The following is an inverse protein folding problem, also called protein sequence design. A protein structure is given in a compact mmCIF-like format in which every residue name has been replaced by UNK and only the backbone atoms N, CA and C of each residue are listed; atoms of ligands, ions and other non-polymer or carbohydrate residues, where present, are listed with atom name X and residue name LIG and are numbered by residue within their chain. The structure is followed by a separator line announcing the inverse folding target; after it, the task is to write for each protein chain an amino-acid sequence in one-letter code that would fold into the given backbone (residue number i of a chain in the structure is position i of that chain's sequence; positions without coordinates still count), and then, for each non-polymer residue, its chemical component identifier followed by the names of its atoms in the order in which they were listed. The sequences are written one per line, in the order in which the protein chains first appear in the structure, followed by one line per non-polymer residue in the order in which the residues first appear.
data_IF_648199311424
#
_entry.id   IF_648199311424
#
_cell.length_a   1.000
_cell.length_b   1.000
_cell.length_c   1.000
_cell.angle_alpha   90.00
_cell.angle_beta   90.00
_cell.angle_gamma   90.00
#
_symmetry.space_group_name_H-M   'P 1'
#
loop_
_entity.id
_entity.type
_entity.pdbx_description
1 polymer ?
#
# COMPACT_ATOMS: atom_id res chain seq x y z
N UNK A 1 -1.88 3.93 14.48
CA UNK A 1 -1.68 2.68 13.90
C UNK A 1 -2.49 2.00 14.53
N UNK A 2 -3.37 1.25 13.93
CA UNK A 2 -4.26 0.31 14.56
C UNK A 2 -4.06 -1.33 14.10
N UNK A 3 -4.75 -2.19 14.43
CA UNK A 3 -4.55 -3.62 14.10
C UNK A 3 -6.19 -3.78 13.67
N UNK A 4 -5.98 -4.62 12.30
CA UNK A 4 -7.55 -5.00 12.03
C UNK A 4 -8.13 -6.51 11.88
N UNK A 5 -8.85 -7.55 12.03
CA UNK A 5 -9.37 -8.37 11.96
C UNK A 5 -10.88 -8.70 11.10
N UNK A 6 -10.84 -8.96 10.17
CA UNK A 6 -12.25 -8.48 9.27
C UNK A 6 -12.55 -9.84 8.74
N UNK A 7 -11.95 -10.68 8.84
CA UNK A 7 -12.11 -12.53 8.29
C UNK A 7 -11.83 -13.37 9.36
N UNK A 8 -11.05 -13.86 9.66
CA UNK A 8 -10.45 -15.32 10.54
C UNK A 8 -9.81 -14.45 12.05
N UNK A 9 -10.65 -15.36 12.97
CA UNK A 9 -9.58 -15.52 14.29
C UNK A 9 -8.12 -16.09 14.27
N UNK A 10 -6.92 -14.43 14.46
CA UNK A 10 -5.79 -14.25 14.56
C UNK A 10 -5.29 -14.43 13.36
N UNK A 11 -5.75 -13.72 12.12
CA UNK A 11 -5.25 -12.84 11.11
C UNK A 11 -5.27 -11.35 10.77
N UNK A 12 -4.35 -10.73 12.23
CA UNK A 12 -4.43 -9.52 12.12
C UNK A 12 -3.80 -8.56 10.73
N UNK A 13 -3.86 -7.51 10.45
CA UNK A 13 -3.18 -6.56 9.82
C UNK A 13 -3.16 -5.43 10.18
N UNK A 14 -1.92 -4.96 10.39
CA UNK A 14 -1.59 -3.83 10.85
C UNK A 14 -2.03 -2.90 9.67
N UNK A 15 -2.73 -1.80 9.98
CA UNK A 15 -3.08 -0.35 9.48
C UNK A 15 -2.61 1.22 9.94
N UNK A 16 -1.59 1.84 8.89
CA UNK A 16 -1.39 3.10 9.12
C UNK A 16 -1.88 3.58 8.23
N UNK A 17 -1.47 5.58 8.52
CA UNK A 17 -1.88 6.34 7.55
C UNK A 17 -0.25 7.52 7.50
N UNK A 18 -0.40 7.01 6.18
CA UNK A 18 1.05 8.24 5.81
C UNK A 18 0.82 9.09 4.68
N UNK A 19 0.88 10.25 4.92
CA UNK A 19 0.33 11.45 3.66
C UNK A 19 -0.94 11.13 3.61
N UNK A 20 -1.87 10.96 4.35
CA UNK A 20 -3.47 11.40 4.12
C UNK A 20 -3.38 9.83 3.06
N UNK A 21 -2.39 8.89 3.54
CA UNK A 21 -2.61 7.76 2.51
C UNK A 21 -2.59 6.44 3.21
N UNK A 22 -3.97 5.80 2.98
CA UNK A 22 -4.23 4.54 4.12
C UNK A 22 -2.99 3.33 3.42
N UNK A 23 -2.15 3.04 4.60
CA UNK A 23 -1.65 1.61 3.97
C UNK A 23 -1.70 0.64 5.23
N UNK A 24 -1.65 -0.72 4.70
CA UNK A 24 -1.52 -2.08 5.25
C UNK A 24 -0.19 -2.87 5.50
N UNK A 25 -0.47 -3.72 6.40
CA UNK A 25 1.53 -4.54 6.13
C UNK A 25 0.52 -5.73 5.29
N UNK A 26 1.37 -6.36 4.82
CA UNK A 26 0.87 -7.75 3.67
C UNK A 26 0.99 -8.71 4.76
N UNK A 27 0.05 -10.01 4.68
CA UNK A 27 0.36 -11.36 5.62
C UNK A 27 0.79 -12.03 4.66
N UNK A 28 1.35 -11.52 3.54
CA UNK A 28 2.26 -12.91 2.30
C UNK A 28 1.14 -13.50 1.49
N UNK A 29 0.11 -13.77 2.04
CA UNK A 29 -0.79 -15.05 1.64
C UNK A 29 -1.08 -15.01 -0.10
N UNK A 30 -1.01 -13.57 -0.23
CA UNK A 30 -1.79 -12.92 -1.91
C UNK A 30 -0.76 -12.44 -2.14
N UNK A 31 0.04 -12.24 -1.75
CA UNK A 31 1.36 -11.28 -2.38
C UNK A 31 2.88 -12.07 -2.50
N UNK A 32 2.78 -13.22 -2.02
CA UNK A 32 4.44 -14.26 -2.10
C UNK A 32 5.12 -13.16 -0.95
N UNK A 33 4.39 -11.94 -0.22
CA UNK A 33 5.31 -11.13 0.39
C UNK A 33 5.08 -10.43 1.43
N UNK A 34 5.36 -11.52 2.53
CA UNK A 34 4.74 -11.30 3.80
C UNK A 34 5.83 -9.78 4.59
N UNK A 35 5.04 -8.76 5.24
CA UNK A 35 5.75 -8.27 5.78
C UNK A 35 6.14 -6.68 4.67
N UNK A 36 5.27 -6.62 3.48
CA UNK A 36 5.21 -5.34 2.53
C UNK A 36 4.44 -4.66 2.98
N UNK A 37 4.23 -3.21 3.08
CA UNK A 37 3.68 -1.96 2.83
C UNK A 37 3.21 -2.09 2.07
N UNK A 38 1.54 -1.83 1.95
CA UNK A 38 0.71 -1.44 0.50
C UNK A 38 -0.52 -0.69 1.00
N UNK A 39 -0.41 0.40 -0.42
CA UNK A 39 -1.39 1.60 0.11
C UNK A 39 -2.34 0.88 -0.38
N UNK A 40 -3.83 1.32 0.04
CA UNK A 40 -5.37 0.89 -0.27
C UNK A 40 -6.44 2.29 -0.40
N UNK A 41 -7.30 1.60 -0.46
CA UNK A 41 -8.45 2.75 -0.96
C UNK A 41 -9.16 3.01 0.20
N UNK A 42 -9.33 1.92 1.47
CA UNK A 42 -10.17 1.99 2.42
C UNK A 42 -11.03 0.34 2.75
N UNK A 43 -11.92 0.38 3.89
CA UNK A 43 -12.33 -0.92 3.69
C UNK A 43 -13.45 -0.69 2.33
N UNK A 44 -13.83 -2.04 1.94
CA UNK A 44 -15.15 -2.24 1.30
C UNK A 44 -16.51 -2.47 1.70
N UNK A 45 -17.62 -1.04 1.95
CA UNK A 45 -18.53 -1.52 2.85
C UNK A 45 -20.02 -2.22 2.26
N UNK A 46 -19.91 -1.64 0.21
CA UNK A 46 -20.96 -2.49 -0.21
C UNK A 46 -20.30 -4.03 -0.86
N UNK A 47 -20.56 -5.12 -0.81
CA UNK A 47 -20.33 -6.48 -1.72
C UNK A 47 -20.67 -5.94 -2.84
N UNK A 48 -19.93 -6.42 -3.94
CA UNK A 48 -20.06 -6.86 -5.54
C UNK A 48 -19.84 -7.81 -5.77
N UNK A 49 -20.10 -7.83 -7.33
CA UNK A 49 -19.68 -9.16 -8.19
C UNK A 49 -18.46 -9.79 -7.80
N UNK A 50 -17.46 -9.59 -7.60
CA UNK A 50 -15.74 -9.44 -7.38
C UNK A 50 -15.94 -10.14 -5.83
N UNK A 51 -16.34 -9.00 -5.34
CA UNK A 51 -15.91 -8.83 -3.54
C UNK A 51 -16.95 -8.72 -2.81
N UNK A 52 -16.75 -9.77 -1.63
CA UNK A 52 -17.73 -9.45 -0.38
C UNK A 52 -17.30 -7.93 0.52
N UNK A 53 -18.51 -7.83 1.42
CA UNK A 53 -17.86 -6.76 2.09
C UNK A 53 -16.48 -6.87 3.10
N UNK A 54 -16.13 -5.73 3.94
CA UNK A 54 -14.42 -6.28 4.23
C UNK A 54 -13.23 -6.27 3.79
N UNK A 55 -13.39 -6.13 2.17
CA UNK A 55 -12.46 -5.97 2.06
C UNK A 55 -11.41 -5.32 1.52
N UNK A 56 -10.24 -5.05 1.65
CA UNK A 56 -9.19 -3.90 1.78
C UNK A 56 -9.44 -3.80 0.00
N UNK A 57 -9.46 -2.07 -0.14
CA UNK A 57 -9.69 -1.61 -1.47
C UNK A 57 -8.26 -1.72 -2.43
N UNK A 58 -7.87 -2.85 -3.12
CA UNK A 58 -6.51 -2.65 -3.44
C UNK A 58 -6.96 -1.59 -5.04
N UNK A 59 -5.80 -1.21 -5.08
CA UNK A 59 -5.44 -0.13 -6.14
C UNK A 59 -5.17 -0.69 -7.77
N UNK A 60 -5.78 -2.20 -7.88
CA UNK A 60 -6.61 -2.45 -9.14
C UNK A 60 -7.64 -1.83 -9.75
N UNK A 61 -8.19 -1.02 -9.32
CA UNK A 61 -9.49 -0.25 -9.96
C UNK A 61 -8.54 0.61 -10.82
N UNK A 62 -7.41 1.40 -10.38
CA UNK A 62 -6.33 2.41 -11.45
C UNK A 62 -6.26 1.44 -12.10
N UNK A 63 -5.85 -0.15 -12.70
CA UNK A 63 -5.22 -0.95 -13.88
C UNK A 63 -6.59 -0.68 -14.52
N UNK A 64 -8.00 -0.93 -14.20
CA UNK A 64 -9.05 -1.13 -15.11
C UNK A 64 -8.78 0.39 -15.79
N UNK A 65 -8.75 1.52 -15.16
CA UNK A 65 -8.89 2.72 -15.81
C UNK A 65 -7.22 2.93 -17.16
N UNK A 66 -6.89 1.30 -17.31
CA UNK A 66 -6.00 1.11 -18.59
C UNK A 66 -4.59 2.53 -18.19
N UNK A 67 -4.07 2.70 -17.00
CA UNK A 67 -2.96 3.62 -17.04
C UNK A 67 -1.88 2.24 -17.18
N UNK A 68 -1.28 2.93 -18.24
CA UNK A 68 0.30 1.91 -18.85
C UNK A 68 1.10 2.18 -17.14
N UNK A 69 2.06 0.71 -17.51
CA UNK A 69 3.53 1.18 -16.11
C UNK A 69 4.64 2.30 -16.37
N UNK A 70 4.40 2.66 -18.20
CA UNK A 70 5.25 4.09 -18.03
C UNK A 70 4.47 5.02 -17.54
N UNK A 71 3.72 5.17 -17.71
CA UNK A 71 2.23 6.10 -16.73
C UNK A 71 2.30 6.40 -15.16
N UNK A 72 2.76 4.91 -14.97
CA UNK A 72 2.81 4.87 -13.37
C UNK A 72 4.10 5.03 -12.98
N UNK A 73 4.93 4.49 -13.41
CA UNK A 73 6.67 4.49 -12.66
C UNK A 73 7.53 5.69 -13.58
N UNK A 74 7.31 6.34 -14.66
CA UNK A 74 7.75 7.14 -15.55
C UNK A 74 8.77 6.09 -16.61
N UNK A 75 9.19 6.44 -17.91
CA UNK A 75 10.13 5.40 -18.72
C UNK A 75 11.43 4.97 -17.79
N UNK A 76 11.83 5.47 -17.52
CA UNK A 76 13.26 5.36 -16.76
C UNK A 76 13.01 3.62 -15.83
N UNK A 77 12.17 3.66 -14.45
CA UNK A 77 11.50 3.25 -13.90
C UNK A 77 11.20 1.55 -14.46
N UNK A 78 10.16 2.00 -15.42
CA UNK A 78 9.74 0.73 -15.95
C UNK A 78 10.57 0.29 -16.87
N UNK A 79 11.35 0.88 -17.61
CA UNK A 79 12.48 0.42 -17.99
C UNK A 79 13.83 -0.88 -17.23
N UNK A 80 13.85 -0.36 -15.94
CA UNK A 80 15.03 -0.87 -15.37
C UNK A 80 14.22 -1.82 -15.01
N UNK A 81 13.22 -1.85 -13.54
CA UNK A 81 12.23 -3.23 -13.63
C UNK A 81 12.62 -4.47 -14.37
N UNK A 82 11.69 -3.66 -16.33
CA UNK A 82 11.78 -4.67 -16.81
C UNK A 82 13.28 -5.85 -17.57
N UNK A 83 14.04 -4.51 -17.57
CA UNK A 83 15.76 -4.62 -17.76
C UNK A 83 16.21 -5.75 -16.65
N UNK A 84 15.85 -5.69 -15.41
CA UNK A 84 16.67 -6.88 -14.09
C UNK A 84 14.78 -8.06 -14.02
N UNK A 85 13.50 -7.92 -15.01
CA UNK A 85 13.22 -8.96 -14.90
C UNK A 85 12.63 -9.05 -13.39
N UNK A 86 11.82 -8.44 -12.91
CA UNK A 86 11.65 -7.99 -11.76
C UNK A 86 9.63 -7.69 -11.99
N UNK A 87 9.49 -7.67 -13.00
CA UNK A 87 8.22 -7.28 -13.74
C UNK A 87 7.46 -8.70 -13.17
N UNK A 88 8.16 -9.67 -13.38
CA UNK A 88 7.30 -10.90 -13.11
C UNK A 88 7.24 -11.19 -11.32
N UNK A 89 7.83 -10.63 -10.20
CA UNK A 89 7.55 -10.54 -8.92
C UNK A 89 6.41 -9.21 -8.69
N UNK A 90 7.10 -8.19 -9.14
CA UNK A 90 6.00 -6.94 -8.58
C UNK A 90 4.41 -7.25 -8.96
N UNK A 91 4.09 -6.90 -8.55
CA UNK A 91 2.65 -6.45 -9.06
C UNK A 91 2.38 -4.68 -9.34
N UNK A 92 2.87 -4.05 -10.16
CA UNK A 92 2.77 -3.06 -10.28
C UNK A 92 1.30 -2.27 -9.45
N UNK A 93 0.45 -2.46 -10.34
CA UNK A 93 -0.94 -2.48 -9.40
C UNK A 93 -1.00 -2.07 -8.02
N UNK A 94 -0.41 -2.75 -7.23
CA UNK A 94 0.27 -2.15 -5.89
C UNK A 94 0.59 -1.93 -5.53
N UNK A 95 1.48 -1.27 -6.08
CA UNK A 95 2.65 -0.48 -5.23
C UNK A 95 2.50 1.06 -5.66
N UNK A 96 1.51 1.33 -6.24
CA UNK A 96 1.01 2.52 -6.98
C UNK A 96 1.92 3.34 -7.68
N UNK A 97 1.72 4.38 -7.35
CA UNK A 97 2.67 5.68 -8.36
C UNK A 97 4.50 5.53 -7.95
N UNK A 98 4.94 6.18 -8.60
CA UNK A 98 6.67 6.43 -8.07
C UNK A 98 6.74 6.75 -6.27
N UNK A 99 6.02 7.73 -6.00
CA UNK A 99 5.93 8.10 -4.59
C UNK A 99 5.51 7.32 -3.74
N UNK A 100 3.90 6.32 -4.36
CA UNK A 100 3.96 5.34 -3.03
C UNK A 100 4.90 4.11 -2.78
N UNK A 101 5.70 3.73 -4.21
CA UNK A 101 6.37 2.38 -4.35
C UNK A 101 7.98 3.17 -3.39
N UNK A 102 8.10 4.37 -3.45
CA UNK A 102 9.53 4.85 -2.37
C UNK A 102 8.63 4.70 -1.21
N UNK A 103 7.45 5.35 -0.89
CA UNK A 103 7.11 5.16 1.07
C UNK A 103 7.26 3.44 1.09
N UNK A 104 7.16 2.74 0.46
CA UNK A 104 6.96 0.86 0.43
C UNK A 104 8.13 1.07 1.04
N UNK A 105 8.85 1.32 -0.24
CA UNK A 105 10.66 1.04 0.10
C UNK A 105 11.27 1.48 1.16
N UNK A 106 10.74 2.42 1.74
CA UNK A 106 10.97 3.25 2.89
C UNK A 106 11.02 2.26 4.37
N UNK A 107 9.76 1.59 4.46
CA UNK A 107 9.17 1.09 5.39
C UNK A 107 9.78 -0.79 5.54
N UNK A 108 10.19 -0.94 4.45
CA UNK A 108 11.37 -2.15 4.42
C UNK A 108 10.02 -3.71 4.46
N UNK A 109 10.78 -4.71 4.35
CA UNK A 109 10.38 -5.73 4.83
C UNK A 109 9.57 -6.48 3.62
N UNK A 110 9.45 -7.93 3.84
CA UNK A 110 8.84 -8.43 2.63
C UNK A 110 9.62 -8.35 1.36
N UNK A 111 9.09 -8.16 0.15
CA UNK A 111 9.77 -7.94 -1.21
C UNK A 111 10.83 -6.98 -0.84
N UNK A 112 11.09 -6.16 0.02
CA UNK A 112 12.44 -5.29 -0.05
C UNK A 112 13.35 -5.49 0.27
N UNK A 113 13.52 -6.81 1.30
CA UNK A 113 14.34 -7.41 1.82
C UNK A 113 14.69 -8.76 0.94
N UNK A 114 14.23 -8.79 0.11
CA UNK A 114 14.75 -9.36 -1.48
C UNK A 114 16.03 -8.59 -2.06
N UNK A 115 17.21 -9.86 -2.85
CA UNK A 115 18.09 -9.09 -3.26
C UNK A 115 17.33 -8.35 -4.64
N UNK A 116 16.33 -8.95 -5.48
CA UNK A 116 16.05 -7.32 -6.36
C UNK A 116 14.84 -6.45 -5.38
N UNK A 117 14.58 -6.59 -4.48
CA UNK A 117 13.80 -5.57 -3.79
C UNK A 117 15.21 -4.26 -3.48
N UNK A 118 16.05 -4.88 -2.99
CA UNK A 118 17.23 -4.17 -2.59
C UNK A 118 17.78 -3.38 -3.76
N UNK A 119 17.92 -4.30 -4.71
CA UNK A 119 18.02 -3.64 -6.22
C UNK A 119 17.46 -2.56 -6.71
N UNK A 120 16.32 -2.94 -6.72
CA UNK A 120 14.80 -1.53 -6.76
C UNK A 120 14.88 -0.85 -6.35
N UNK A 121 15.05 -1.08 -4.63
CA UNK A 121 14.87 0.59 -3.47
C UNK A 121 16.31 1.36 -3.69
N UNK A 122 17.55 0.47 -4.26
CA UNK A 122 18.76 1.31 -4.54
C UNK A 122 18.62 2.59 -5.91
N UNK A 123 17.64 1.92 -6.38
CA UNK A 123 17.50 2.50 -7.67
C UNK A 123 16.73 3.73 -7.41
N UNK A 124 15.00 3.52 -6.38
CA UNK A 124 14.48 4.42 -6.36
C UNK A 124 15.20 5.70 -5.87
N UNK A 125 15.87 5.10 -4.61
CA UNK A 125 16.64 6.07 -3.71
C UNK A 125 17.84 7.03 -4.52
N UNK A 126 17.93 6.71 -5.80
CA UNK A 126 19.38 7.23 -6.81
C UNK A 126 18.21 8.37 -7.30
N UNK A 127 17.17 8.33 -7.64
CA UNK A 127 16.29 8.98 -9.01
C UNK A 127 15.53 9.86 -8.15
N UNK A 128 14.49 9.30 -6.90
CA UNK A 128 13.83 9.56 -6.68
C UNK A 128 13.61 9.69 -4.93
N UNK A 129 14.79 10.66 -4.33
CA UNK A 129 14.75 10.33 -3.30
C UNK A 129 14.10 11.22 -2.07
N UNK A 130 13.48 12.19 -2.96
CA UNK A 130 12.67 13.57 -2.27
C UNK A 130 10.89 11.94 -1.93
N UNK A 131 11.21 11.10 -2.41
CA UNK A 131 9.55 10.67 -1.66
C UNK A 131 10.20 9.31 -0.53
N UNK A 132 11.45 8.80 -0.67
CA UNK A 132 11.57 8.55 0.37
C UNK A 132 11.13 8.99 2.07
N UNK A 133 10.48 8.59 2.96
CA UNK A 133 10.60 8.73 4.56
C UNK A 133 11.77 9.01 4.94
N UNK A 134 11.67 10.12 6.10
CA UNK A 134 12.66 10.10 6.79
C UNK A 134 13.10 9.43 7.94
N UNK A 135 14.02 8.92 8.54
CA UNK A 135 14.44 8.08 9.19
C UNK A 135 13.77 7.94 10.70
N UNK A 136 13.12 9.31 10.87
CA UNK A 136 12.38 9.68 12.37
C UNK A 136 11.39 8.88 12.39
N UNK A 137 10.35 9.04 11.15
CA UNK A 137 9.28 8.67 10.68
C UNK A 137 9.11 7.16 10.45
N UNK A 138 10.22 6.44 9.25
CA UNK A 138 10.63 4.91 9.85
C UNK A 138 10.34 4.55 11.22
N UNK A 139 11.36 4.94 11.54
CA UNK A 139 11.72 4.28 13.48
C UNK A 139 10.35 4.70 14.05
N UNK A 140 9.31 5.46 13.84
CA UNK A 140 8.13 5.69 14.71
C UNK A 140 6.94 4.49 14.09
N UNK A 141 7.16 4.46 13.01
CA UNK A 141 6.13 3.24 12.28
C UNK A 141 6.93 1.79 12.27
N UNK A 142 7.90 1.87 12.68
CA UNK A 142 8.00 0.18 13.35
C UNK A 142 8.00 -0.10 14.79
N UNK A 143 8.31 1.51 15.70
CA UNK A 143 8.16 0.94 17.08
C UNK A 143 7.04 0.77 17.06
N UNK A 144 5.63 2.11 16.54
CA UNK A 144 4.61 1.04 16.51
C UNK A 144 3.81 0.04 15.53
N UNK A 145 4.67 -0.48 15.04
CA UNK A 145 4.43 -1.66 14.26
C UNK A 145 4.66 -3.01 15.06
N UNK A 146 5.45 -2.66 16.39
CA UNK A 146 5.97 -4.08 16.99
C UNK A 146 4.96 -3.80 18.58
N UNK A 147 3.75 -2.94 18.79
CA UNK A 147 3.00 -2.93 19.59
C UNK A 147 1.93 -3.86 20.10
N UNK A 148 2.15 -4.65 20.92
CA UNK A 148 0.97 -5.24 21.61
C UNK A 148 -0.45 -4.33 21.65
N UNK A 149 -0.05 -3.21 22.24
CA UNK A 149 -1.49 -2.50 22.82
C UNK A 149 -2.32 -1.71 21.86
N UNK A 150 -1.90 -1.70 20.81
CA UNK A 150 -2.41 -1.19 19.13
C UNK A 150 -4.26 -1.69 19.33
N UNK A 151 -5.21 -0.44 19.69
CA UNK A 151 -6.80 -0.78 18.68
C UNK A 151 -7.10 -1.78 18.02
N UNK A 152 -7.80 -2.67 18.28
CA UNK A 152 -8.16 -4.05 17.48
C UNK A 152 -9.41 -3.69 16.95
N UNK A 153 -9.75 -3.37 15.29
CA UNK A 153 -10.72 -3.29 15.09
C UNK A 153 -11.57 -5.00 13.92
N UNK A 154 -12.68 -5.10 14.21
CA UNK A 154 -13.39 -6.09 13.86
C UNK A 154 -14.17 -5.68 12.64
N UNK A 155 -14.65 -4.47 12.76
CA UNK A 155 -15.71 -3.80 12.13
C UNK A 155 -15.73 -2.85 11.21
N UNK A 156 -15.55 -3.11 9.85
CA UNK A 156 -15.28 -2.31 8.52
C UNK A 156 -15.40 -0.89 8.94
N UNK A 157 -16.66 -0.31 9.12
CA UNK A 157 -17.57 0.48 9.06
C UNK A 157 -16.23 1.34 10.63
N UNK A 158 -15.91 1.05 11.28
CA UNK A 158 -15.02 1.06 12.49
C UNK A 158 -13.66 1.59 11.83
N UNK A 159 -12.97 0.45 10.87
CA UNK A 159 -11.91 0.92 10.02
C UNK A 159 -12.19 2.30 9.47
N UNK A 160 -12.91 2.44 8.52
CA UNK A 160 -13.31 3.43 7.08
C UNK A 160 -13.51 4.78 8.41
N UNK A 161 -13.98 4.93 9.76
CA UNK A 161 -14.28 5.74 10.27
C UNK A 161 -12.94 6.09 11.03
N UNK A 162 -12.29 5.11 11.65
CA UNK A 162 -11.02 5.71 12.08
C UNK A 162 -10.05 6.23 11.07
N UNK A 163 -10.12 5.49 9.57
CA UNK A 163 -9.66 5.85 8.43
C UNK A 163 -9.80 7.98 8.17
N UNK A 164 -11.05 8.24 8.27
CA UNK A 164 -11.54 9.84 8.18
C UNK A 164 -11.51 10.62 9.09
N UNK A 165 -10.75 10.11 10.62
CA UNK A 165 -10.33 10.76 12.03
C UNK A 165 -9.08 10.69 11.35
N UNK A 166 -8.51 10.05 10.70
CA UNK A 166 -7.12 10.15 10.25
C UNK A 166 -7.03 11.40 9.33
N UNK A 167 -7.85 11.74 8.53
CA UNK A 167 -7.67 12.76 7.00
C UNK A 167 -7.34 11.85 6.22
N UNK A 168 -7.83 10.88 6.12
CA UNK A 168 -8.02 9.78 4.65
C UNK A 168 -9.29 10.23 4.09
N UNK A 169 -9.46 11.15 3.06
CA UNK A 169 -10.31 10.69 2.11
C UNK A 169 -10.92 9.54 1.74
N UNK A 170 -11.86 9.48 2.05
CA UNK A 170 -12.39 7.74 2.31
C UNK A 170 -12.58 7.29 0.58
N UNK A 171 -12.79 6.84 -0.04
CA UNK A 171 -12.53 6.27 -1.22
C UNK A 171 -13.77 5.49 -1.34
N UNK A 172 -14.69 5.60 -0.29
CA UNK A 172 -15.91 5.43 -0.05
C UNK A 172 -16.92 6.30 -0.31
N UNK A 173 -16.37 7.48 -0.71
CA UNK A 173 -17.12 8.17 -1.77
C UNK A 173 -16.68 8.68 -3.46
N UNK A 174 -16.37 7.27 -4.10
CA UNK A 174 -16.10 7.17 -5.38
C UNK A 174 -16.94 6.37 -5.94
N UNK A 175 -17.93 6.00 -6.10
CA UNK A 175 -18.66 5.70 -7.22
C UNK A 175 -18.29 7.00 -8.17
N UNK A 176 -17.34 6.66 -9.08
CA UNK A 176 -16.44 7.03 -10.19
C UNK A 176 -15.64 8.31 -10.84
N UNK A 177 -15.52 8.93 -9.85
CA UNK A 177 -14.04 9.43 -10.38
C UNK A 177 -12.75 9.83 -9.37
N UNK A 178 -11.43 9.75 -9.57
CA UNK A 178 -10.29 10.67 -9.60
C UNK A 178 -10.11 9.95 -8.21
N UNK A 179 -9.29 8.78 -8.47
CA UNK A 179 -7.49 8.54 -7.10
C UNK A 179 -6.70 9.60 -8.16
N UNK A 180 -7.03 10.30 -8.89
CA UNK A 180 -6.05 10.94 -9.40
C UNK A 180 -6.18 12.51 -9.01
N UNK A 181 -5.25 12.71 -8.12
CA UNK A 181 -4.82 14.58 -8.44
C UNK A 181 -4.54 14.55 -9.71
N UNK A 182 -5.31 15.17 -10.52
CA UNK A 182 -4.62 16.23 -11.78
C UNK A 182 -3.58 17.19 -11.64
N UNK A 183 -2.85 16.95 -12.23
CA UNK A 183 -2.02 17.97 -12.58
C UNK A 183 -2.39 19.85 -11.89
#
# INVERSE_FOLDING_TARGET
MIAVNLWKKDHYRLITVINNTPWYQSTGRNSGYSGTWFFFGGILEKKNNRHSWSWLIKPNALVKERYSKTQFFGKNTAHYIRKHSMHKLISFSRFGDIQKICISASLDGGFWLSDKGKKLKNHLQKYYPEYFLSNEVIKEIHEAAMRTDLPVYTDYKKVNRWLSEQGVANVGVLHNESLLFKP
#
